data_IF_939169664154
#
_entry.id   IF_939169664154
#
_cell.length_a   1.000
_cell.length_b   1.000
_cell.length_c   1.000
_cell.angle_alpha   90.00
_cell.angle_beta   90.00
_cell.angle_gamma   90.00
#
_symmetry.space_group_name_H-M   'P 1'
#
loop_
_entity.id
_entity.type
_entity.pdbx_description
1 polymer ?
#
# COMPACT_ATOMS: atom_id res chain seq x y z
N UNK A 1 -11.39 7.69 24.09
CA UNK A 1 -10.99 7.09 22.67
C UNK A 1 -12.31 7.11 21.90
N UNK A 2 -12.41 7.37 21.07
CA UNK A 2 -14.12 7.54 19.78
C UNK A 2 -13.55 7.17 18.48
N UNK A 3 -14.41 6.46 17.92
CA UNK A 3 -14.51 6.18 16.74
C UNK A 3 -14.50 6.93 15.56
N UNK A 4 -13.30 6.99 14.54
CA UNK A 4 -13.42 8.00 13.20
C UNK A 4 -13.35 7.22 11.92
N UNK A 5 -13.30 8.25 11.06
CA UNK A 5 -13.59 7.68 9.59
C UNK A 5 -12.38 8.04 9.35
N UNK A 6 -11.13 7.57 8.39
CA UNK A 6 -10.20 8.08 8.26
C UNK A 6 -10.13 8.24 6.38
N UNK A 7 -9.53 9.39 5.75
CA UNK A 7 -9.18 9.07 4.65
C UNK A 7 -8.38 9.74 3.75
N UNK A 8 -7.88 8.90 2.86
CA UNK A 8 -6.16 9.42 2.80
C UNK A 8 -6.18 9.56 1.13
N UNK A 9 -6.10 10.50 0.38
CA UNK A 9 -5.72 10.95 -1.11
C UNK A 9 -4.40 10.63 -2.08
N UNK A 10 -4.57 10.49 -3.11
CA UNK A 10 -3.23 10.26 -4.16
C UNK A 10 -2.24 11.59 -3.49
N UNK A 11 -3.28 12.72 -3.80
CA UNK A 11 -1.98 14.04 -3.76
C UNK A 11 -1.50 14.51 -1.76
N UNK A 12 -1.95 13.75 -0.83
CA UNK A 12 -1.51 13.74 -0.05
C UNK A 12 -2.00 14.36 0.87
N UNK A 13 -3.65 14.47 1.18
CA UNK A 13 -4.13 15.32 1.99
C UNK A 13 -5.30 13.87 2.93
N UNK A 14 -5.29 14.10 4.16
CA UNK A 14 -5.22 13.33 5.45
C UNK A 14 -7.21 14.08 6.00
N UNK A 15 -7.83 13.35 6.24
CA UNK A 15 -9.01 13.49 6.89
C UNK A 15 -9.35 12.30 8.26
N UNK A 16 -9.42 13.25 9.52
CA UNK A 16 -10.27 11.65 10.44
C UNK A 16 -11.63 12.57 10.60
N UNK A 17 -12.51 11.77 10.11
CA UNK A 17 -14.32 12.13 10.80
C UNK A 17 -15.21 11.09 11.45
N UNK A 18 -15.60 12.08 12.43
CA UNK A 18 -16.28 11.64 13.11
C UNK A 18 -17.72 10.55 12.52
N UNK A 19 -17.78 9.54 12.88
CA UNK A 19 -19.17 9.19 12.55
C UNK A 19 -20.51 10.15 11.82
N UNK A 20 -20.90 10.97 13.25
CA UNK A 20 -21.94 11.77 13.24
C UNK A 20 -22.11 12.78 12.25
N UNK A 21 -20.37 13.08 11.74
CA UNK A 21 -20.08 14.15 10.83
C UNK A 21 -20.24 13.34 9.76
N UNK A 22 -19.86 12.31 9.39
CA UNK A 22 -20.14 11.84 8.18
C UNK A 22 -21.34 11.14 7.65
N UNK A 23 -22.33 11.18 8.65
CA UNK A 23 -23.65 10.61 8.27
C UNK A 23 -24.61 12.19 8.06
N UNK A 24 -23.92 13.42 8.53
CA UNK A 24 -24.47 14.67 8.04
C UNK A 24 -23.99 14.61 6.99
N UNK A 25 -22.49 14.52 6.38
CA UNK A 25 -22.67 15.22 4.91
C UNK A 25 -21.17 14.45 5.02
N UNK A 26 -21.56 13.19 3.35
CA UNK A 26 -20.56 12.22 3.54
C UNK A 26 -19.85 12.52 1.98
N UNK A 27 -20.21 13.54 1.16
CA UNK A 27 -19.33 13.94 0.07
C UNK A 27 -18.26 14.55 0.33
N UNK A 28 -17.02 13.42 -0.14
CA UNK A 28 -15.77 14.36 0.09
C UNK A 28 -15.41 15.40 -1.33
N UNK A 29 -15.08 16.43 -0.52
CA UNK A 29 -14.11 17.35 -1.15
C UNK A 29 -12.40 17.17 -1.82
N UNK A 30 -12.26 16.83 -2.70
CA UNK A 30 -10.98 16.77 -3.36
C UNK A 30 -10.22 17.98 -4.29
N UNK A 31 -9.53 18.01 -4.27
CA UNK A 31 -8.49 18.66 -5.05
C UNK A 31 -8.87 18.25 -6.72
N UNK A 32 -8.75 18.93 -7.90
CA UNK A 32 -9.02 18.32 -9.39
C UNK A 32 -7.92 17.70 -9.73
N UNK A 33 -8.68 16.21 -9.70
CA UNK A 33 -7.97 15.31 -10.12
C UNK A 33 -7.55 14.45 -9.44
N UNK A 34 -7.42 14.95 -8.26
CA UNK A 34 -7.45 14.19 -7.16
C UNK A 34 -8.46 12.75 -6.81
N UNK A 35 -7.70 12.09 -5.79
CA UNK A 35 -8.97 10.40 -5.72
C UNK A 35 -8.23 9.97 -4.29
N UNK A 36 -9.38 9.29 -3.45
CA UNK A 36 -9.33 8.62 -1.96
C UNK A 36 -8.52 7.55 -2.63
N UNK A 37 -7.24 7.41 -2.26
CA UNK A 37 -6.87 6.27 -2.00
C UNK A 37 -6.94 5.09 -1.51
N UNK A 38 -7.54 5.67 -0.12
CA UNK A 38 -7.62 5.01 1.75
C UNK A 38 -8.42 5.32 1.93
N UNK A 39 -9.46 4.19 2.95
CA UNK A 39 -10.79 5.17 3.89
C UNK A 39 -10.43 4.08 4.56
N UNK A 40 -10.81 3.87 5.95
CA UNK A 40 -10.94 2.69 6.90
C UNK A 40 -11.86 3.87 8.83
N UNK A 41 -12.75 2.42 9.09
CA UNK A 41 -13.67 2.99 9.87
C UNK A 41 -12.54 2.24 10.91
N UNK A 42 -11.96 3.19 12.40
CA UNK A 42 -10.89 2.96 13.34
C UNK A 42 -11.48 3.44 14.24
N UNK A 43 -10.14 4.00 15.28
CA UNK A 43 -10.65 4.66 16.61
C UNK A 43 -9.62 5.80 16.54
N UNK A 44 -9.36 6.97 17.42
CA UNK A 44 -8.83 7.99 17.10
C UNK A 44 -6.91 7.55 18.09
N UNK A 45 -7.21 6.71 18.70
CA UNK A 45 -6.38 6.44 19.09
C UNK A 45 -4.67 5.36 17.97
N UNK A 46 -5.15 4.76 17.55
CA UNK A 46 -4.95 4.01 16.28
C UNK A 46 -3.29 4.73 15.90
N UNK A 47 -2.45 4.27 15.70
CA UNK A 47 -1.04 4.55 15.05
C UNK A 47 -1.18 4.84 13.14
N UNK A 48 -0.70 6.13 12.45
CA UNK A 48 -0.36 6.11 11.21
C UNK A 48 1.05 6.24 10.90
N UNK A 49 1.26 5.42 10.31
CA UNK A 49 2.62 5.04 9.17
C UNK A 49 2.57 5.75 7.70
N UNK A 50 3.36 6.64 7.61
CA UNK A 50 2.80 7.45 6.26
C UNK A 50 4.56 7.53 5.75
N UNK A 51 4.56 6.28 4.58
CA UNK A 51 6.07 6.07 3.64
C UNK A 51 6.18 7.22 2.42
N UNK A 52 6.88 7.56 2.26
CA UNK A 52 7.65 8.51 1.44
C UNK A 52 8.16 8.39 0.41
N UNK A 53 8.25 9.32 -0.59
CA UNK A 53 9.42 8.83 -1.81
C UNK A 53 10.97 8.85 -1.44
N UNK A 54 11.00 9.67 -0.11
CA UNK A 54 12.24 9.78 0.38
C UNK A 54 12.82 8.77 0.86
N UNK A 55 12.21 7.26 1.10
CA UNK A 55 12.83 6.39 1.90
C UNK A 55 12.32 6.32 3.31
N UNK A 56 11.56 7.20 4.10
CA UNK A 56 11.58 6.86 5.19
C UNK A 56 10.06 6.74 5.59
N UNK A 57 9.42 7.31 6.58
CA UNK A 57 8.37 6.69 7.65
C UNK A 57 8.23 7.73 8.53
N UNK A 58 6.61 8.50 8.42
CA UNK A 58 6.44 9.16 9.71
C UNK A 58 5.51 8.51 10.19
N UNK A 59 5.78 8.34 11.47
CA UNK A 59 4.95 8.03 12.44
C UNK A 59 4.12 9.28 13.26
N UNK A 60 2.71 8.93 13.20
CA UNK A 60 1.96 9.59 14.06
C UNK A 60 0.77 9.16 14.64
N UNK A 61 -0.25 9.62 15.34
CA UNK A 61 -1.31 8.66 16.14
C UNK A 61 -2.48 9.88 15.16
N UNK A 62 -3.57 8.91 15.16
CA UNK A 62 -4.86 9.41 14.88
C UNK A 62 -5.50 10.80 15.83
N UNK A 63 -5.04 10.82 16.92
CA UNK A 63 -5.16 12.00 17.94
C UNK A 63 -4.58 12.87 17.90
N UNK A 64 -3.25 13.03 16.52
CA UNK A 64 -2.76 14.26 16.26
C UNK A 64 -2.92 15.24 15.08
N UNK A 65 -4.28 14.74 14.85
CA UNK A 65 -4.95 15.09 13.42
C UNK A 65 -5.74 15.99 14.49
N UNK A 66 -6.81 16.85 13.97
CA UNK A 66 -8.09 17.53 14.48
C UNK A 66 -8.94 17.22 13.56
N UNK A 67 -10.15 16.50 14.41
CA UNK A 67 -11.30 16.28 13.56
C UNK A 67 -11.83 16.98 12.52
N UNK A 68 -12.63 16.84 11.07
CA UNK A 68 -12.66 17.26 10.21
C UNK A 68 -14.19 17.09 9.65
N UNK A 69 -13.98 17.55 8.23
CA UNK A 69 -15.45 17.27 7.50
C UNK A 69 -15.68 16.78 6.05
N UNK A 70 -16.12 16.04 5.55
CA UNK A 70 -16.13 16.10 4.61
C UNK A 70 -15.82 16.77 3.70
N UNK A 71 -16.54 17.85 3.16
CA UNK A 71 -16.77 19.44 2.56
C UNK A 71 -15.51 20.09 2.23
N UNK A 72 -14.35 19.77 3.47
CA UNK A 72 -12.88 20.58 3.12
C UNK A 72 -12.27 19.78 3.04
N UNK A 73 -11.19 19.81 2.27
CA UNK A 73 -9.76 19.14 1.58
C UNK A 73 -9.15 18.40 2.86
N UNK A 74 -9.03 19.11 4.32
CA UNK A 74 -8.67 18.15 5.52
C UNK A 74 -6.41 18.98 5.38
N UNK A 75 -5.73 17.90 5.90
CA UNK A 75 -4.59 18.17 6.15
C UNK A 75 -3.85 17.68 5.21
N UNK A 76 -3.03 18.47 4.64
CA UNK A 76 -1.84 18.48 3.82
C UNK A 76 -0.67 17.86 4.45
N UNK A 77 -0.61 16.34 4.21
CA UNK A 77 -0.15 15.16 5.16
C UNK A 77 1.67 15.91 5.06
N UNK A 78 2.24 16.10 4.45
CA UNK A 78 3.56 16.67 4.11
C UNK A 78 3.82 18.15 5.00
N UNK A 79 3.12 18.82 4.88
CA UNK A 79 3.18 20.18 5.74
C UNK A 79 3.05 19.53 7.14
N UNK A 80 1.64 19.22 7.61
CA UNK A 80 1.43 18.90 8.60
C UNK A 80 2.73 18.00 9.56
N UNK A 81 3.38 17.18 8.99
CA UNK A 81 4.57 16.53 9.36
C UNK A 81 5.94 16.85 9.08
N UNK A 82 5.98 17.93 8.32
CA UNK A 82 7.36 18.59 8.46
C UNK A 82 8.35 18.10 7.29
N UNK A 83 7.46 17.15 6.84
CA UNK A 83 8.40 16.44 5.22
C UNK A 83 9.37 17.45 4.32
N UNK A 84 10.37 17.11 4.07
CA UNK A 84 11.31 17.45 3.49
C UNK A 84 10.82 18.32 1.98
N UNK A 85 11.52 19.33 1.29
CA UNK A 85 11.12 19.58 0.06
C UNK A 85 11.12 18.15 -0.84
N UNK A 86 10.25 18.14 -1.44
CA UNK A 86 9.93 17.27 -2.51
C UNK A 86 9.71 15.98 -1.99
N UNK A 87 9.53 16.04 -1.10
CA UNK A 87 9.39 14.51 0.03
C UNK A 87 7.38 14.83 0.29
N UNK A 88 6.89 13.12 -0.30
CA UNK A 88 5.43 13.59 -0.15
C UNK A 88 4.79 12.01 0.09
N UNK A 89 3.61 11.73 1.11
CA UNK A 89 3.30 10.38 1.27
C UNK A 89 2.79 9.85 -0.21
N UNK A 90 3.50 8.48 -0.24
CA UNK A 90 3.13 8.04 -1.04
C UNK A 90 2.06 6.75 -0.36
N UNK A 91 2.23 6.19 0.77
CA UNK A 91 1.15 5.27 1.65
C UNK A 91 0.60 5.46 2.52
N UNK A 92 -0.11 5.05 3.22
CA UNK A 92 -0.27 5.22 4.64
C UNK A 92 -1.06 4.12 4.75
N UNK A 93 -0.47 3.68 6.32
CA UNK A 93 -0.74 2.29 7.11
C UNK A 93 -1.74 2.62 8.55
N UNK A 94 -2.75 2.20 8.67
CA UNK A 94 -3.60 2.52 9.86
C UNK A 94 -3.71 1.20 10.69
N UNK A 95 -2.78 1.49 12.05
CA UNK A 95 -2.13 -0.13 12.59
C UNK A 95 -2.55 0.11 14.44
N UNK A 96 -3.12 -0.27 14.92
CA UNK A 96 -3.56 -0.56 16.36
C UNK A 96 -2.62 -1.40 17.05
N UNK A 97 -1.57 -2.32 16.76
CA UNK A 97 -1.29 -3.55 17.38
C UNK A 97 0.55 -3.67 15.93
N UNK A 98 0.85 -3.19 15.14
CA UNK A 98 1.55 -3.50 14.22
C UNK A 98 1.67 -4.88 14.13
N UNK A 99 0.55 -5.33 13.44
CA UNK A 99 0.67 -6.99 13.08
C UNK A 99 0.78 -6.71 11.48
N UNK A 100 0.74 -7.67 10.93
CA UNK A 100 0.94 -7.80 9.44
C UNK A 100 2.61 -7.58 9.13
N UNK A 101 2.27 -6.68 6.99
CA UNK A 101 3.91 -6.67 7.02
C UNK A 101 3.51 -5.55 5.90
N UNK A 102 4.85 -4.82 5.55
CA UNK A 102 4.90 -4.17 4.05
C UNK A 102 5.41 -5.12 3.29
N UNK A 103 4.88 -5.19 2.27
CA UNK A 103 5.29 -5.69 0.38
C UNK A 103 5.96 -4.12 0.01
N UNK A 104 7.07 -4.58 -0.34
CA UNK A 104 7.85 -3.28 -1.61
C UNK A 104 8.23 -4.05 -2.63
N UNK A 105 7.77 -3.95 -3.65
CA UNK A 105 7.73 -4.63 -5.26
C UNK A 105 8.73 -3.54 -6.00
N UNK A 106 9.69 -3.99 -6.20
CA UNK A 106 10.96 -3.21 -6.64
C UNK A 106 10.85 -3.39 -8.41
N UNK A 107 11.17 -2.66 -9.18
CA UNK A 107 11.42 -2.45 -10.75
C UNK A 107 12.01 -3.81 -11.02
N UNK A 108 13.22 -4.17 -10.64
CA UNK A 108 13.68 -5.35 -11.01
C UNK A 108 12.81 -6.92 -10.81
N UNK A 109 11.49 -6.79 -10.19
CA UNK A 109 10.77 -7.92 -9.71
C UNK A 109 11.31 -8.47 -8.46
N UNK A 110 12.07 -7.60 -7.90
CA UNK A 110 11.87 -8.07 -6.12
C UNK A 110 11.23 -7.68 -5.09
N UNK A 111 10.94 -8.60 -4.29
CA UNK A 111 9.66 -7.72 -3.59
C UNK A 111 10.34 -8.57 -2.04
N UNK A 112 10.49 -7.11 -0.94
CA UNK A 112 11.20 -6.97 0.37
C UNK A 112 9.37 -7.14 1.32
N UNK A 113 9.69 -8.34 1.98
CA UNK A 113 8.61 -8.42 2.81
C UNK A 113 8.90 -8.43 4.35
N UNK A 114 8.46 -7.08 4.96
CA UNK A 114 8.86 -6.54 5.67
C UNK A 114 8.15 -6.65 7.17
N UNK A 115 8.17 -7.31 8.32
CA UNK A 115 7.48 -7.21 9.76
C UNK A 115 6.57 -5.82 9.84
N UNK A 116 5.68 -5.61 10.36
CA UNK A 116 5.42 -4.19 10.53
C UNK A 116 5.28 -3.53 11.58
N UNK A 117 6.24 -5.03 12.55
CA UNK A 117 6.73 -4.69 14.05
C UNK A 117 8.10 -4.15 13.65
N UNK A 118 8.72 -4.24 12.40
CA UNK A 118 10.10 -3.33 12.35
C UNK A 118 9.99 -2.34 12.41
N UNK A 119 9.04 -1.77 12.16
CA UNK A 119 8.89 0.02 12.27
C UNK A 119 8.39 0.39 13.74
N UNK A 120 8.02 -0.23 14.79
CA UNK A 120 7.73 0.08 15.90
C UNK A 120 8.93 0.31 17.12
N UNK A 121 8.70 1.38 17.46
CA UNK A 121 10.07 1.85 17.79
C UNK A 121 9.44 1.75 19.84
N UNK A 122 10.40 1.84 20.42
CA UNK A 122 10.05 1.66 22.15
C UNK A 122 10.56 2.84 22.48
N UNK A 123 10.66 4.62 21.53
CA UNK A 123 10.72 5.64 21.87
C UNK A 123 9.78 6.29 20.82
N UNK A 124 9.04 7.22 21.44
CA UNK A 124 8.57 7.79 20.48
C UNK A 124 9.01 8.64 19.10
N UNK A 125 9.65 8.17 18.22
CA UNK A 125 10.17 8.39 17.16
C UNK A 125 9.16 9.21 16.12
N UNK A 126 8.97 10.03 15.15
CA UNK A 126 8.22 10.26 14.38
C UNK A 126 8.63 10.18 13.42
N UNK A 127 9.90 9.82 12.82
CA UNK A 127 10.42 10.18 11.77
C UNK A 127 11.55 8.63 12.03
N UNK A 128 11.51 7.79 10.54
CA UNK A 128 12.21 6.61 10.51
C UNK A 128 13.09 6.86 9.21
N UNK A 129 14.47 7.03 8.99
CA UNK A 129 14.95 6.57 8.17
C UNK A 129 15.35 5.06 7.77
N UNK A 130 15.63 5.31 6.26
CA UNK A 130 15.80 3.55 5.41
C UNK A 130 14.56 2.90 5.87
N UNK A 131 13.27 3.49 5.74
CA UNK A 131 12.39 2.37 5.46
C UNK A 131 11.98 1.50 4.67
N UNK A 132 12.57 1.48 3.67
CA UNK A 132 12.75 0.34 2.72
C UNK A 132 14.29 0.75 1.83
N UNK A 133 14.51 0.16 0.78
CA UNK A 133 15.91 -0.25 -0.19
C UNK A 133 15.44 0.79 -0.66
N UNK A 134 16.80 1.87 -1.64
CA UNK A 134 16.72 3.10 -2.55
C UNK A 134 17.80 1.97 -3.23
N UNK A 135 18.60 0.67 -3.15
CA UNK A 135 18.95 -0.03 -4.32
C UNK A 135 18.29 0.24 -5.80
N UNK A 136 17.24 -0.32 -5.66
CA UNK A 136 16.20 -0.34 -7.18
C UNK A 136 14.81 0.13 -6.59
N UNK A 137 14.81 0.78 -7.45
CA UNK A 137 13.59 1.54 -8.11
C UNK A 137 12.12 1.15 -7.36
N UNK A 138 11.46 1.30 -6.76
CA UNK A 138 9.92 1.45 -6.22
C UNK A 138 9.36 0.90 -7.21
N UNK A 139 8.71 0.10 -7.80
CA UNK A 139 7.35 -0.17 -8.06
C UNK A 139 5.93 0.27 -7.62
N UNK A 140 5.62 -0.47 -6.63
CA UNK A 140 4.79 -0.94 -5.46
C UNK A 140 5.06 -1.19 -4.28
N UNK A 141 4.04 -0.73 -3.50
CA UNK A 141 4.02 -1.28 -2.50
C UNK A 141 2.87 -1.03 -1.20
N UNK A 142 2.47 -1.84 -0.70
CA UNK A 142 1.37 -2.62 0.12
C UNK A 142 1.35 -2.89 1.30
N UNK A 143 0.37 -2.65 2.53
CA UNK A 143 -0.06 -3.35 3.49
C UNK A 143 -0.43 -4.47 3.77
N UNK A 144 -0.08 -5.74 4.43
CA UNK A 144 -0.38 -6.78 3.80
C UNK A 144 -0.89 -7.16 5.43
N UNK A 145 -2.06 -7.05 5.94
CA UNK A 145 -2.27 -7.33 7.34
C UNK A 145 -2.40 -8.97 7.82
N UNK A 146 -2.87 -9.67 6.35
CA UNK A 146 -2.59 -11.36 6.62
C UNK A 146 -2.17 -11.92 5.51
N UNK A 147 -1.64 -12.80 5.53
CA UNK A 147 -1.56 -13.90 4.45
C UNK A 147 -2.39 -14.33 3.57
N UNK A 148 -2.39 -13.81 2.23
CA UNK A 148 -3.10 -13.68 1.08
C UNK A 148 -2.51 -14.02 -0.06
N UNK A 149 -3.24 -14.31 -1.19
CA UNK A 149 -3.17 -14.56 -2.75
C UNK A 149 -3.26 -13.17 -3.60
N UNK A 150 -1.80 -12.78 -4.27
CA UNK A 150 -2.12 -12.14 -4.74
C UNK A 150 -2.07 -12.16 -6.18
N UNK A 151 -2.37 -11.34 -7.48
CA UNK A 151 -2.14 -11.30 -8.66
C UNK A 151 -1.55 -10.43 -9.22
N UNK A 152 -0.41 -10.69 -9.95
CA UNK A 152 0.67 -9.39 -10.20
C UNK A 152 0.80 -9.87 -11.73
N UNK A 153 0.54 -8.63 -12.55
CA UNK A 153 0.15 -8.41 -13.76
C UNK A 153 1.41 -7.92 -14.47
N UNK A 154 1.79 -8.39 -15.69
CA UNK A 154 3.17 -7.77 -16.70
C UNK A 154 3.27 -7.26 -17.48
N UNK A 155 3.91 -6.27 -18.05
CA UNK A 155 3.28 -5.60 -18.79
C UNK A 155 3.64 -6.51 -20.58
N UNK A 156 3.98 -7.09 -20.41
CA UNK A 156 4.27 -8.30 -21.73
C UNK A 156 2.71 -8.95 -21.16
N UNK A 157 1.71 -9.16 -21.02
CA UNK A 157 0.49 -9.56 -21.23
C UNK A 157 0.23 -11.40 -20.38
N UNK A 158 1.18 -10.69 -18.71
CA UNK A 158 1.01 -12.37 -17.96
C UNK A 158 0.95 -12.35 -16.58
N UNK A 159 -0.09 -12.85 -15.91
CA UNK A 159 -0.45 -13.07 -15.13
C UNK A 159 0.29 -13.79 -13.95
N UNK A 160 0.91 -13.70 -12.22
CA UNK A 160 0.96 -15.01 -11.78
C UNK A 160 0.10 -14.75 -10.55
N UNK A 161 -0.61 -15.55 -10.15
CA UNK A 161 -0.96 -15.68 -8.40
C UNK A 161 -0.18 -16.53 -7.74
N UNK A 162 0.35 -15.58 -6.65
CA UNK A 162 1.35 -15.59 -5.79
C UNK A 162 0.75 -15.72 -4.63
N UNK A 163 1.04 -16.95 -3.59
CA UNK A 163 0.61 -16.96 -2.28
C UNK A 163 1.24 -15.83 -1.63
N UNK A 164 1.54 -15.00 -0.58
CA UNK A 164 2.08 -14.09 -0.11
C UNK A 164 3.17 -14.73 1.13
N UNK A 165 2.92 -15.96 1.51
CA UNK A 165 3.02 -17.28 2.08
C UNK A 165 5.07 -17.36 1.57
N UNK A 166 4.48 -17.29 0.23
CA UNK A 166 5.83 -17.66 -0.55
C UNK A 166 7.18 -16.97 -0.42
N UNK A 167 6.73 -15.52 0.03
CA UNK A 167 7.71 -14.64 -0.11
C UNK A 167 8.12 -14.42 1.64
N UNK A 168 9.59 -15.05 1.65
CA UNK A 168 9.79 -14.98 3.11
C UNK A 168 9.80 -13.80 3.78
N UNK A 169 10.14 -13.17 4.73
CA UNK A 169 9.96 -11.77 5.55
C UNK A 169 11.94 -11.30 6.06
N UNK A 170 11.99 -10.43 5.74
CA UNK A 170 12.94 -9.34 6.22
C UNK A 170 13.11 -9.04 7.33
N UNK A 171 13.84 -8.74 8.38
CA UNK A 171 13.30 -7.47 9.73
C UNK A 171 14.04 -6.80 9.24
N UNK A 172 15.32 -6.60 8.55
CA UNK A 172 15.71 -5.54 8.52
C UNK A 172 14.74 -4.42 6.96
N UNK A 173 14.30 -3.17 7.63
CA UNK A 173 13.55 -2.01 6.83
C UNK A 173 13.84 -2.12 5.51
N UNK A 174 15.35 -1.79 5.14
CA UNK A 174 15.92 -1.37 3.88
C UNK A 174 16.19 -3.09 3.04
N UNK A 175 16.00 -3.92 3.64
CA UNK A 175 16.60 -5.16 2.74
C UNK A 175 15.98 -4.98 1.28
N UNK A 176 16.83 -5.58 0.58
CA UNK A 176 16.26 -5.44 -1.00
C UNK A 176 15.70 -6.90 -1.91
N UNK A 177 15.17 -7.66 -0.41
CA UNK A 177 14.07 -8.67 -0.78
C UNK A 177 14.43 -9.49 -1.44
N UNK A 178 13.87 -10.48 -2.29
CA UNK A 178 13.92 -11.94 -2.76
C UNK A 178 13.22 -12.09 -4.50
N UNK A 179 13.72 -12.56 -5.48
CA UNK A 179 13.30 -12.59 -6.59
C UNK A 179 12.01 -13.31 -6.61
N UNK A 180 10.52 -12.28 -6.93
CA UNK A 180 9.71 -13.11 -7.03
C UNK A 180 9.06 -13.00 -8.68
N UNK A 181 9.32 -12.05 -9.14
CA UNK A 181 8.79 -11.91 -10.72
C UNK A 181 9.67 -11.88 -11.66
N UNK A 182 10.01 -12.81 -12.31
CA UNK A 182 10.83 -12.91 -13.16
C UNK A 182 10.60 -12.08 -14.18
N UNK A 183 11.47 -10.84 -14.82
CA UNK A 183 10.78 -10.29 -15.73
C UNK A 183 11.75 -10.12 -16.78
N UNK A 184 10.87 -10.37 -17.91
CA UNK A 184 11.76 -10.45 -19.40
C UNK A 184 12.26 -9.12 -19.73
N UNK A 185 13.16 -8.86 -20.67
CA UNK A 185 13.81 -7.83 -21.69
C UNK A 185 12.33 -6.66 -21.60
N UNK A 186 12.73 -5.43 -21.16
CA UNK A 186 11.32 -4.29 -21.25
C UNK A 186 10.07 -4.86 -20.26
N UNK A 187 10.25 -5.80 -19.88
CA UNK A 187 8.58 -5.98 -18.91
C UNK A 187 8.83 -5.44 -17.98
N UNK A 188 7.68 -5.18 -17.44
CA UNK A 188 7.33 -4.43 -15.96
C UNK A 188 6.36 -5.06 -15.55
N UNK A 189 6.21 -5.00 -13.73
CA UNK A 189 5.04 -4.76 -13.27
C UNK A 189 4.36 -3.82 -13.46
N UNK A 190 2.90 -3.90 -13.93
CA UNK A 190 1.85 -2.96 -14.12
C UNK A 190 0.70 -3.13 -13.34
N UNK A 191 0.12 -4.16 -12.48
CA UNK A 191 -0.65 -4.34 -11.46
C UNK A 191 -0.84 -5.05 -10.36
N UNK A 192 -0.70 -4.64 -9.35
CA UNK A 192 -0.68 -5.89 -8.11
C UNK A 192 -2.47 -5.69 -7.54
N UNK A 193 -3.21 -6.74 -7.10
CA UNK A 193 -4.46 -7.06 -6.69
C UNK A 193 -4.62 -8.10 -6.13
N UNK A 194 -5.59 -8.08 -4.65
CA UNK A 194 -5.83 -9.78 -4.25
C UNK A 194 -6.56 -10.56 -5.26
N UNK A 195 -6.00 -11.56 -5.39
CA UNK A 195 -6.79 -12.74 -6.25
C UNK A 195 -7.94 -12.57 -6.03
N UNK A 196 -8.69 -12.62 -5.03
CA UNK A 196 -10.16 -12.61 -4.80
C UNK A 196 -11.44 -11.58 -5.70
N UNK A 197 -10.21 -10.85 -6.43
CA UNK A 197 -11.11 -9.75 -6.97
C UNK A 197 -10.96 -9.73 -8.13
N UNK A 198 -10.91 -10.81 -8.68
CA UNK A 198 -10.47 -10.92 -10.37
C UNK A 198 -11.46 -11.98 -9.94
N UNK A 199 -12.62 -12.18 -11.70
CA UNK A 199 -12.88 -13.71 -12.52
C UNK A 199 -11.79 -13.98 -13.33
N UNK A 200 -11.58 -15.21 -12.82
CA UNK A 200 -10.51 -15.77 -13.85
C UNK A 200 -11.53 -17.04 -14.30
N UNK A 201 -11.06 -17.30 -15.61
CA UNK A 201 -11.89 -18.80 -16.17
C UNK A 201 -11.27 -19.82 -15.68
N UNK A 202 -10.02 -19.91 -15.53
CA UNK A 202 -9.05 -21.00 -14.88
C UNK A 202 -8.00 -20.31 -14.18
N UNK A 203 -8.24 -19.96 -12.95
CA UNK A 203 -6.90 -19.38 -12.27
C UNK A 203 -5.89 -20.55 -12.04
N UNK A 204 -6.10 -21.39 -12.02
CA UNK A 204 -4.78 -22.62 -11.57
C UNK A 204 -3.73 -22.63 -12.80
N UNK A 205 -3.88 -21.67 -14.37
CA UNK A 205 -3.20 -21.32 -15.27
C UNK A 205 -2.30 -20.82 -14.45
N UNK A 206 -2.81 -19.33 -13.62
CA UNK A 206 -2.16 -18.50 -13.37
C UNK A 206 -0.97 -18.68 -12.03
N UNK A 207 -1.85 -19.97 -11.40
CA UNK A 207 -1.05 -19.75 -9.75
C UNK A 207 -0.02 -20.49 -10.04
N UNK A 208 1.06 -19.88 -9.08
CA UNK A 208 2.86 -20.48 -9.08
C UNK A 208 3.08 -21.09 -7.73
N UNK A 209 3.70 -22.15 -7.33
CA UNK A 209 4.01 -23.03 -6.15
C UNK A 209 5.29 -22.56 -5.70
N UNK A 210 6.23 -22.10 -6.42
CA UNK A 210 7.44 -21.91 -6.07
C UNK A 210 7.75 -20.26 -6.66
N UNK A 211 8.46 -19.57 -6.12
CA UNK A 211 8.98 -18.31 -6.40
C UNK A 211 10.54 -18.38 -6.62
N UNK A 212 11.18 -17.20 -7.38
CA UNK A 212 10.55 -16.34 -8.45
C UNK A 212 9.65 -17.23 -10.09
N UNK A 213 8.57 -16.46 -10.76
CA UNK A 213 7.88 -17.33 -11.62
C UNK A 213 7.91 -16.10 -12.63
N UNK A 214 7.85 -16.60 -13.93
CA UNK A 214 7.41 -15.73 -14.93
C UNK A 214 6.02 -14.98 -15.13
N UNK A 215 4.71 -15.88 -14.29
CA UNK A 215 3.69 -15.89 -15.05
C UNK A 215 3.19 -16.69 -16.27
N UNK A 216 2.04 -16.97 -16.22
CA UNK A 216 1.49 -17.66 -17.76
C UNK A 216 0.55 -16.23 -18.48
N UNK A 217 0.98 -16.78 -20.00
CA UNK A 217 0.24 -14.96 -20.75
C UNK A 217 -1.31 -15.46 -20.51
N UNK A 218 -1.72 -14.50 -20.04
CA UNK A 218 -3.36 -14.32 -20.05
C UNK A 218 -4.13 -14.61 -21.33
N UNK A 219 -5.57 -15.60 -20.93
CA UNK A 219 -6.39 -15.69 -22.14
C UNK A 219 -6.70 -14.68 -22.39
N UNK A 220 -7.27 -14.89 -23.94
CA UNK A 220 -8.16 -13.58 -24.31
C UNK A 220 -10.23 -13.65 -23.72
N UNK A 221 -10.52 -14.71 -23.16
CA UNK A 221 -11.66 -14.55 -22.52
C UNK A 221 -11.19 -14.13 -21.22
N UNK A 222 -10.05 -13.72 -20.16
CA UNK A 222 -9.78 -13.22 -18.87
C UNK A 222 -9.56 -11.90 -19.41
N UNK A 223 -9.56 -11.15 -20.03
CA UNK A 223 -8.54 -9.67 -20.66
C UNK A 223 -9.18 -8.78 -20.32
N UNK A 224 -10.88 -8.90 -21.00
CA UNK A 224 -12.10 -7.90 -20.89
C UNK A 224 -12.31 -7.41 -19.06
N UNK A 225 -12.48 -8.82 -18.74
CA UNK A 225 -13.22 -8.79 -16.99
C UNK A 225 -11.76 -7.84 -16.64
N UNK A 226 -10.72 -8.77 -16.46
CA UNK A 226 -9.34 -8.07 -16.11
C UNK A 226 -9.27 -5.85 -16.03
N UNK A 227 -9.39 -5.66 -16.92
CA UNK A 227 -9.79 -4.17 -17.17
C UNK A 227 -10.66 -3.72 -16.40
N UNK A 228 -11.57 -3.97 -16.38
CA UNK A 228 -12.92 -3.39 -15.79
C UNK A 228 -12.96 -3.61 -14.24
N UNK A 229 -12.30 -4.11 -13.59
CA UNK A 229 -12.16 -4.83 -11.97
C UNK A 229 -10.89 -4.08 -11.37
N UNK A 230 -9.88 -3.26 -12.31
CA UNK A 230 -8.91 -2.51 -11.77
C UNK A 230 -9.83 -1.31 -11.21
#
# INVERSE_FOLDING_TARGET
DYPVNLFFTREGYFKKITPQSLRMSGEQKLKDGDEVLFTCETTNSVELLFFTNHHQVYKSHAYDFADSKASVLGDYVASSLGMDEGEFPLYMVVTPDYKGWMLFFFKSGKCAKVPLSSYETKQNRRKLLKAYSDKDQLAFMRYLPEETELAIFTSNNRLLLAATALIPEKTTRDSAGVNVVTLKKNAKITRITPSDTLELTDAHRYRVRTLPATGAIIRADDTAEQLTLG
#
